data_IF_572328169848
#
_entry.id   IF_572328169848
#
_cell.length_a   1.000
_cell.length_b   1.000
_cell.length_c   1.000
_cell.angle_alpha   90.00
_cell.angle_beta   90.00
_cell.angle_gamma   90.00
#
_symmetry.space_group_name_H-M   'P 1'
#
loop_
_entity.id
_entity.type
_entity.pdbx_description
1 polymer ?
#
# COMPACT_ATOMS: atom_id res chain seq x y z
N UNK A 1 -8.96 -6.57 27.08
CA UNK A 1 -9.82 -5.78 27.07
C UNK A 1 -9.64 -5.47 25.95
N UNK A 2 -11.32 -5.39 25.32
CA UNK A 2 -11.08 -4.22 23.98
C UNK A 2 -11.86 -2.86 24.45
N UNK A 3 -10.82 -1.84 24.03
CA UNK A 3 -10.87 -1.00 24.79
C UNK A 3 -12.11 -0.41 23.64
N UNK A 4 -12.86 0.54 23.84
CA UNK A 4 -14.74 0.82 23.79
C UNK A 4 -14.20 1.28 22.41
N UNK A 5 -15.31 1.20 21.49
CA UNK A 5 -15.00 1.34 19.87
C UNK A 5 -16.09 2.92 20.29
N UNK A 6 -15.24 4.23 20.19
CA UNK A 6 -15.71 5.72 19.89
C UNK A 6 -16.79 5.24 19.15
N UNK A 7 -17.55 6.56 19.82
CA UNK A 7 -19.17 6.77 19.00
C UNK A 7 -18.94 7.51 17.32
N UNK A 8 -18.19 7.99 17.28
CA UNK A 8 -17.58 8.38 15.63
C UNK A 8 -16.94 7.65 15.15
N UNK A 9 -16.71 6.32 15.46
CA UNK A 9 -16.25 5.70 14.59
C UNK A 9 -17.41 4.84 14.10
N UNK A 10 -18.26 4.10 15.25
CA UNK A 10 -19.51 3.54 14.95
C UNK A 10 -20.45 4.39 13.67
N UNK A 11 -20.47 5.74 13.71
CA UNK A 11 -21.54 6.40 13.40
C UNK A 11 -20.62 6.57 11.99
N UNK A 12 -19.54 6.06 11.85
CA UNK A 12 -18.99 6.43 10.56
C UNK A 12 -18.71 5.12 9.41
N UNK A 13 -19.46 3.69 10.05
CA UNK A 13 -19.27 2.61 9.39
C UNK A 13 -19.87 2.33 8.13
N UNK A 14 -20.14 2.09 7.28
CA UNK A 14 -21.01 1.06 6.08
C UNK A 14 -21.70 0.45 6.62
N UNK A 15 -23.08 0.32 5.77
CA UNK A 15 -23.94 -0.98 6.31
C UNK A 15 -23.32 -2.12 6.22
N UNK A 16 -23.22 -3.19 7.11
CA UNK A 16 -22.69 -4.58 7.27
C UNK A 16 -21.00 -4.69 7.91
N UNK A 17 -20.69 -3.30 8.11
CA UNK A 17 -18.91 -3.40 8.41
C UNK A 17 -19.22 -3.37 9.93
N UNK A 18 -17.83 -4.30 9.73
CA UNK A 18 -17.65 -5.01 11.79
C UNK A 18 -15.88 -4.59 12.04
N UNK A 19 -16.11 -3.98 12.88
CA UNK A 19 -15.19 -2.94 13.37
C UNK A 19 -14.49 -4.57 14.33
N UNK A 20 -13.17 -5.04 13.82
CA UNK A 20 -12.42 -6.35 14.29
C UNK A 20 -11.84 -5.43 15.57
N UNK A 21 -11.07 -4.64 15.21
CA UNK A 21 -10.52 -4.24 16.46
C UNK A 21 -10.13 -2.32 16.60
N UNK A 22 -9.76 -2.10 17.59
CA UNK A 22 -9.86 -0.46 17.71
C UNK A 22 -8.17 -0.21 18.37
N UNK A 23 -7.78 -0.06 18.14
CA UNK A 23 -6.75 1.11 19.19
C UNK A 23 -6.73 2.35 19.56
N UNK A 24 -6.45 2.77 21.00
CA UNK A 24 -6.02 4.18 20.97
C UNK A 24 -4.86 5.17 22.10
N UNK A 25 -4.28 5.88 21.07
CA UNK A 25 -3.29 6.46 21.68
C UNK A 25 -3.05 6.78 22.92
N UNK A 26 -1.95 6.79 23.56
CA UNK A 26 -1.65 6.23 24.88
C UNK A 26 -1.10 8.08 25.28
N UNK A 27 -1.29 8.96 24.45
CA UNK A 27 -0.31 10.30 24.68
C UNK A 27 -0.96 11.14 25.66
N UNK A 28 -0.58 11.55 26.22
CA UNK A 28 -1.35 12.36 27.47
C UNK A 28 -1.70 13.96 27.13
N UNK A 29 -0.61 14.36 25.96
CA UNK A 29 -0.22 15.72 25.59
C UNK A 29 -1.57 16.06 24.36
N UNK A 30 -2.33 15.28 24.23
CA UNK A 30 -3.04 15.50 23.26
C UNK A 30 -4.23 15.27 23.84
N UNK A 31 -5.28 17.02 23.69
CA UNK A 31 -6.22 17.30 24.53
C UNK A 31 -7.63 16.28 24.67
N UNK A 32 -7.35 15.44 22.84
CA UNK A 32 -8.20 14.72 22.61
C UNK A 32 -7.26 13.34 21.82
N UNK A 33 -8.28 12.24 22.41
CA UNK A 33 -7.21 10.65 21.61
C UNK A 33 -7.69 10.46 20.18
N UNK A 34 -6.57 10.58 19.67
CA UNK A 34 -6.50 9.56 18.77
C UNK A 34 -6.87 8.42 18.61
N UNK A 35 -7.49 8.02 17.76
CA UNK A 35 -7.72 6.11 17.31
C UNK A 35 -7.87 5.69 16.28
N UNK A 36 -7.03 3.97 16.28
CA UNK A 36 -7.15 3.11 14.71
C UNK A 36 -7.70 2.46 14.96
N UNK A 37 -9.38 2.35 14.19
CA UNK A 37 -10.10 1.13 13.79
C UNK A 37 -9.84 0.29 12.72
N UNK A 38 -9.61 -0.69 12.68
CA UNK A 38 -9.87 -1.75 11.87
C UNK A 38 -10.26 -2.61 11.69
N UNK A 39 -11.12 -2.16 10.61
CA UNK A 39 -12.43 -3.23 10.12
C UNK A 39 -12.76 -4.59 9.02
N UNK A 40 -13.46 -5.69 8.65
CA UNK A 40 -13.54 -6.40 7.97
C UNK A 40 -13.20 -5.17 6.40
N UNK A 41 -13.34 -4.53 6.34
CA UNK A 41 -12.93 -3.62 5.17
C UNK A 41 -12.04 -2.40 4.71
N UNK A 42 -11.55 -2.17 6.40
CA UNK A 42 -10.62 -0.96 5.98
C UNK A 42 -9.89 -0.85 7.17
N UNK A 43 -8.73 0.08 7.35
CA UNK A 43 -8.46 1.01 8.52
C UNK A 43 -9.26 1.89 8.41
N UNK A 44 -9.28 2.45 9.93
CA UNK A 44 -10.15 4.12 9.82
C UNK A 44 -8.92 4.87 10.95
N UNK A 45 -8.74 5.41 10.32
CA UNK A 45 -7.94 6.24 11.39
C UNK A 45 -8.85 7.68 12.03
N UNK A 46 -9.24 8.11 13.18
CA UNK A 46 -9.93 9.08 14.00
C UNK A 46 -8.97 9.83 14.53
N UNK A 47 -9.10 11.20 14.41
CA UNK A 47 -8.60 12.04 15.21
C UNK A 47 -9.47 13.16 15.56
N UNK A 48 -9.84 12.45 17.07
CA UNK A 48 -11.09 13.68 17.52
C UNK A 48 -10.69 14.97 17.89
N UNK A 49 -11.04 15.90 17.58
CA UNK A 49 -10.56 17.15 18.06
C UNK A 49 -11.21 17.78 19.11
N UNK A 50 -11.16 19.35 19.58
CA UNK A 50 -12.26 19.78 20.34
C UNK A 50 -13.54 20.38 19.82
N UNK A 51 -14.68 20.46 20.43
CA UNK A 51 -16.02 20.83 20.22
C UNK A 51 -16.46 19.58 19.44
N UNK A 52 -16.60 18.68 19.68
CA UNK A 52 -17.06 17.65 18.53
C UNK A 52 -16.67 17.11 16.83
N UNK A 53 -16.01 18.24 17.37
CA UNK A 53 -14.69 17.64 15.72
C UNK A 53 -14.30 16.66 15.75
N UNK A 54 -14.09 16.42 14.56
CA UNK A 54 -13.30 14.88 13.99
C UNK A 54 -12.72 15.13 12.90
N UNK A 55 -11.43 14.33 12.49
CA UNK A 55 -11.16 13.79 11.16
C UNK A 55 -11.04 12.45 11.44
N UNK A 56 -11.87 11.75 9.89
CA UNK A 56 -11.69 10.47 9.76
C UNK A 56 -10.80 10.69 8.34
N UNK A 57 -9.74 9.56 8.27
CA UNK A 57 -9.45 9.30 7.38
C UNK A 57 -9.69 7.93 6.98
N UNK A 58 -10.17 7.28 5.83
CA UNK A 58 -10.43 5.65 5.46
C UNK A 58 -9.04 5.12 4.85
N UNK A 59 -8.94 4.73 4.83
CA UNK A 59 -7.40 3.39 4.43
C UNK A 59 -7.92 2.24 3.74
N UNK A 60 -8.59 2.01 3.23
CA UNK A 60 -9.23 0.91 2.21
C UNK A 60 -7.67 0.14 2.01
N UNK A 61 -7.77 -1.66 2.66
CA UNK A 61 -7.04 -2.39 2.22
C UNK A 61 -6.62 -2.73 0.88
N UNK A 62 -7.18 -2.26 -0.07
CA UNK A 62 -6.95 -2.07 -1.83
C UNK A 62 -5.46 -1.29 -1.63
N UNK A 63 -5.48 -0.15 -1.28
CA UNK A 63 -4.74 1.16 -1.39
C UNK A 63 -3.51 0.72 -0.60
N UNK A 64 -3.30 -0.02 0.04
CA UNK A 64 -2.60 -0.11 1.38
C UNK A 64 -0.99 -1.04 0.30
N UNK A 65 -0.15 -0.37 0.78
CA UNK A 65 1.95 -0.77 0.27
C UNK A 65 2.23 -2.18 1.51
N UNK A 66 1.94 -1.33 2.32
CA UNK A 66 2.42 -1.97 3.47
C UNK A 66 2.36 -1.87 5.17
N UNK A 67 1.58 -2.60 5.91
CA UNK A 67 1.75 -2.23 7.51
C UNK A 67 2.70 -2.67 8.05
N UNK A 68 3.39 -1.84 9.03
CA UNK A 68 4.26 -1.88 9.51
C UNK A 68 4.43 -1.38 11.40
N UNK A 69 4.43 -2.56 11.99
CA UNK A 69 4.52 -2.34 13.72
C UNK A 69 5.98 -2.34 14.20
N UNK A 70 6.36 -1.47 15.14
CA UNK A 70 7.40 -1.67 15.70
C UNK A 70 7.50 -1.42 17.35
N UNK A 71 7.22 -2.42 17.80
CA UNK A 71 7.34 -2.22 19.79
C UNK A 71 8.89 -1.99 20.25
N UNK A 72 9.45 -0.87 20.80
CA UNK A 72 10.15 -0.79 21.21
C UNK A 72 9.89 -0.94 23.02
N UNK A 73 10.83 -0.42 23.61
CA UNK A 73 11.26 -0.62 25.27
C UNK A 73 10.04 0.10 25.84
N UNK A 74 9.61 1.16 25.83
CA UNK A 74 8.72 1.70 26.13
C UNK A 74 7.03 2.08 25.21
N UNK A 75 7.58 2.14 24.26
CA UNK A 75 6.31 2.46 23.61
C UNK A 75 5.94 1.39 21.75
N UNK A 76 4.92 0.89 21.30
CA UNK A 76 5.01 0.60 20.08
C UNK A 76 4.41 1.58 19.14
N UNK A 77 4.71 1.58 17.95
CA UNK A 77 4.64 2.75 16.75
C UNK A 77 4.00 1.42 16.04
N UNK A 78 3.06 2.52 14.69
CA UNK A 78 2.43 1.64 13.89
C UNK A 78 2.42 2.81 12.63
N UNK A 79 2.66 1.77 10.90
CA UNK A 79 3.07 2.65 10.36
C UNK A 79 2.03 2.03 8.99
N UNK A 80 1.64 2.93 8.33
CA UNK A 80 0.15 2.50 7.14
C UNK A 80 1.11 3.13 6.65
N UNK A 81 1.72 2.32 5.20
CA UNK A 81 2.32 3.29 3.88
C UNK A 81 1.13 2.72 2.64
N UNK A 82 0.58 3.81 2.24
CA UNK A 82 -0.17 3.59 0.99
C UNK A 82 0.31 3.24 -0.21
N UNK A 83 -0.10 2.63 -1.21
CA UNK A 83 0.99 2.76 -2.91
C UNK A 83 0.93 4.49 -3.20
N UNK A 84 0.31 5.29 -3.24
CA UNK A 84 0.57 6.36 -3.91
C UNK A 84 1.75 7.04 -2.85
N UNK A 85 2.58 6.68 -1.77
CA UNK A 85 3.83 6.66 -1.18
C UNK A 85 3.54 7.46 -0.05
N UNK A 86 2.03 7.93 0.31
CA UNK A 86 1.52 8.70 2.13
C UNK A 86 1.94 7.45 2.45
N UNK A 87 2.43 8.43 4.08
CA UNK A 87 2.78 7.09 5.44
C UNK A 87 2.09 7.93 6.70
N UNK A 88 0.54 6.95 7.03
CA UNK A 88 0.42 7.29 8.60
C UNK A 88 0.85 6.57 9.24
N UNK A 89 1.60 7.62 10.39
CA UNK A 89 2.10 6.75 11.36
C UNK A 89 1.15 7.46 12.68
N UNK A 90 1.45 6.09 14.04
CA UNK A 90 0.75 6.22 15.10
C UNK A 90 2.12 5.96 15.68
N UNK A 91 1.89 6.60 17.25
CA UNK A 91 3.49 6.11 18.19
C UNK A 91 2.20 6.37 19.79
N UNK A 92 3.13 5.44 20.31
CA UNK A 92 2.65 5.42 22.27
C UNK A 92 1.67 4.77 22.01
N UNK A 93 1.47 3.56 21.48
CA UNK A 93 0.32 2.52 21.57
C UNK A 93 1.07 1.08 22.93
N UNK A 94 -0.37 1.01 23.52
CA UNK A 94 0.10 -0.67 24.10
C UNK A 94 0.87 -1.34 23.23
N UNK A 95 1.29 -2.38 23.68
CA UNK A 95 2.15 -3.56 22.99
C UNK A 95 1.46 -4.79 22.54
N UNK A 96 0.28 -5.18 23.60
CA UNK A 96 -0.67 -6.21 23.70
C UNK A 96 -1.75 -5.61 22.47
N UNK A 97 -2.28 -4.50 22.27
CA UNK A 97 -3.39 -3.89 21.85
C UNK A 97 -2.60 -4.04 20.30
N UNK A 98 -1.20 -3.33 19.98
CA UNK A 98 -0.92 -3.63 18.86
C UNK A 98 -0.28 -4.83 18.15
N UNK A 99 -0.12 -6.06 18.77
CA UNK A 99 0.12 -7.49 18.48
C UNK A 99 -1.84 -7.37 17.82
N UNK A 100 -2.61 -7.52 18.34
CA UNK A 100 -4.15 -7.86 18.29
C UNK A 100 -4.21 -7.36 17.03
N UNK A 101 -4.35 -5.95 17.09
CA UNK A 101 -4.36 -5.16 15.74
C UNK A 101 -3.76 -5.64 14.15
N UNK A 102 -2.71 -6.27 14.74
CA UNK A 102 -1.73 -6.35 13.61
C UNK A 102 -2.50 -7.93 12.72
N UNK A 103 -2.84 -8.69 13.55
CA UNK A 103 -3.47 -9.97 13.54
C UNK A 103 -4.75 -9.57 13.04
N UNK A 104 -5.79 -8.77 13.76
CA UNK A 104 -6.59 -8.38 12.91
C UNK A 104 -6.42 -7.65 11.38
N UNK A 105 -5.72 -7.09 11.12
CA UNK A 105 -5.45 -6.29 9.98
C UNK A 105 -5.06 -7.61 8.44
N UNK A 106 -4.09 -8.97 9.59
CA UNK A 106 -3.79 -9.74 8.60
C UNK A 106 -4.78 -10.41 8.60
N UNK A 107 -5.77 -10.84 8.95
CA UNK A 107 -6.51 -11.39 9.11
C UNK A 107 -8.33 -11.42 8.18
N UNK A 108 -8.40 -9.83 8.54
CA UNK A 108 -8.95 -8.82 7.33
C UNK A 108 -8.56 -9.09 5.55
N UNK A 109 -7.19 -8.58 5.83
CA UNK A 109 -6.34 -8.86 4.56
C UNK A 109 -6.68 -10.52 3.86
N UNK A 110 -6.35 -11.73 4.50
CA UNK A 110 -6.32 -12.72 3.92
C UNK A 110 -8.21 -13.58 3.89
N UNK A 111 -8.75 -12.49 4.72
CA UNK A 111 -10.53 -12.64 4.03
C UNK A 111 -10.30 -11.99 3.00
N UNK A 112 -10.07 -10.96 2.68
CA UNK A 112 -10.27 -10.34 1.18
C UNK A 112 -9.24 -10.89 -0.13
N UNK A 113 -8.11 -10.99 -0.02
CA UNK A 113 -6.72 -11.50 -0.78
C UNK A 113 -7.04 -12.99 -1.40
N UNK A 114 -6.81 -12.85 -2.42
CA UNK A 114 -6.57 -14.12 -3.12
C UNK A 114 -5.67 -15.40 -3.14
N UNK A 115 -4.58 -14.62 -1.64
CA UNK A 115 -3.11 -15.29 -1.43
C UNK A 115 -3.04 -14.92 -0.27
N UNK A 116 -2.75 -15.72 0.45
CA UNK A 116 -2.48 -15.76 2.21
C UNK A 116 -1.47 -14.50 1.45
N UNK A 117 -1.69 -13.47 2.56
CA UNK A 117 -0.54 -12.65 3.40
C UNK A 117 -0.12 -13.16 4.69
N UNK A 118 1.31 -13.52 4.51
CA UNK A 118 1.91 -13.53 5.48
C UNK A 118 2.54 -12.59 6.80
N UNK A 119 2.80 -12.58 7.94
CA UNK A 119 3.38 -11.77 8.84
C UNK A 119 4.55 -12.25 8.91
N UNK A 120 5.78 -10.91 8.44
CA UNK A 120 7.24 -11.25 8.65
C UNK A 120 7.24 -10.69 10.47
N UNK A 121 8.01 -11.57 10.97
CA UNK A 121 7.71 -11.27 12.41
C UNK A 121 9.57 -11.19 12.26
N UNK A 122 10.56 -10.03 13.20
CA UNK A 122 11.64 -9.78 13.63
C UNK A 122 12.01 -9.42 14.93
N UNK A 123 12.72 -10.05 16.10
CA UNK A 123 12.22 -10.22 17.17
C UNK A 123 13.86 -9.92 17.15
N UNK A 124 14.30 -8.80 17.81
CA UNK A 124 16.35 -8.64 18.52
C UNK A 124 15.60 -8.38 19.81
N UNK A 125 16.53 -7.80 20.34
CA UNK A 125 17.20 -7.58 21.79
C UNK A 125 16.35 -7.20 22.46
N UNK A 126 16.25 -5.82 22.05
CA UNK A 126 15.34 -5.13 22.82
C UNK A 126 13.81 -4.56 21.51
N UNK A 127 13.39 -5.17 20.97
CA UNK A 127 12.49 -4.63 19.74
C UNK A 127 11.77 -5.43 19.53
N UNK A 128 10.61 -6.10 18.70
CA UNK A 128 9.72 -6.23 18.21
C UNK A 128 9.13 -5.91 16.74
N UNK A 129 9.45 -6.51 15.14
CA UNK A 129 9.27 -5.73 14.35
C UNK A 129 8.11 -6.76 13.64
N UNK A 130 7.24 -6.31 12.91
CA UNK A 130 6.14 -7.26 12.65
C UNK A 130 5.85 -6.48 11.64
N UNK A 131 5.93 -7.01 10.14
CA UNK A 131 5.65 -6.19 8.88
C UNK A 131 4.74 -7.37 8.02
N UNK A 132 3.64 -6.62 7.73
CA UNK A 132 2.56 -7.20 6.12
C UNK A 132 2.64 -6.38 5.06
N UNK A 133 3.17 -7.10 4.05
CA UNK A 133 3.49 -6.49 2.97
C UNK A 133 2.21 -6.96 2.24
N UNK A 134 1.41 -6.34 1.12
CA UNK A 134 0.47 -7.16 -0.03
C UNK A 134 1.72 -7.57 -1.10
N UNK A 135 1.08 -8.53 -1.76
CA UNK A 135 2.04 -9.14 -3.12
C UNK A 135 0.94 -8.15 -4.12
N UNK A 136 1.77 -7.26 -4.71
CA UNK A 136 1.30 -6.50 -6.29
C UNK A 136 0.14 -7.41 -6.34
N UNK A 137 -1.02 -6.57 -6.47
CA UNK A 137 -1.92 -6.86 -7.11
C UNK A 137 -2.08 -6.30 -8.56
N UNK A 138 -1.98 -7.81 -9.51
CA UNK A 138 -2.22 -7.61 -10.88
C UNK A 138 -3.44 -7.26 -11.07
N UNK A 139 -4.30 -6.25 -10.70
CA UNK A 139 -5.30 -5.80 -11.59
C UNK A 139 -5.42 -6.69 -12.78
N UNK A 140 -6.07 -7.78 -13.22
CA UNK A 140 -5.89 -8.03 -14.63
C UNK A 140 -7.61 -7.29 -14.44
N UNK A 141 -7.66 -6.25 -14.84
CA UNK A 141 -9.33 -5.46 -15.40
C UNK A 141 -9.44 -6.58 -16.46
N UNK A 142 -9.53 -7.91 -16.54
CA UNK A 142 -10.74 -8.47 -18.13
C UNK A 142 -12.04 -7.05 -18.00
N UNK A 143 -11.68 -6.46 -18.84
CA UNK A 143 -12.59 -5.79 -19.40
C UNK A 143 -13.60 -6.02 -19.90
N UNK A 144 -14.86 -6.04 -19.41
CA UNK A 144 -15.99 -6.90 -20.04
C UNK A 144 -15.84 -6.81 -21.53
N UNK A 145 -15.61 -7.89 -21.68
CA UNK A 145 -15.96 -8.27 -23.54
C UNK A 145 -17.22 -7.70 -24.19
N UNK A 146 -16.92 -6.57 -24.29
CA UNK A 146 -18.76 -6.10 -25.20
C UNK A 146 -18.50 -6.81 -26.35
N UNK A 147 -19.38 -7.53 -27.20
CA UNK A 147 -18.96 -8.24 -28.36
C UNK A 147 -19.40 -6.87 -29.26
N UNK A 148 -18.44 -6.95 -30.63
CA UNK A 148 -18.70 -6.02 -31.84
C UNK A 148 -18.83 -4.75 -31.50
N UNK A 149 -17.29 -4.46 -32.57
CA UNK A 149 -17.47 -3.48 -33.60
C UNK A 149 -16.14 -3.79 -34.46
N UNK A 150 -16.15 -3.96 -35.72
CA UNK A 150 -15.43 -4.53 -36.34
C UNK A 150 -13.97 -3.87 -36.17
N UNK A 151 -12.81 -3.38 -36.53
CA UNK A 151 -12.05 -2.33 -36.50
C UNK A 151 -10.21 -3.57 -36.52
N UNK A 152 -9.76 -3.79 -37.56
CA UNK A 152 -8.71 -5.20 -36.64
C UNK A 152 -7.47 -3.88 -36.58
N UNK A 153 -7.16 -4.21 -35.15
CA UNK A 153 -5.94 -3.16 -34.94
C UNK A 153 -4.66 -4.24 -34.76
N UNK A 154 -3.67 -4.07 -35.39
CA UNK A 154 -2.57 -4.74 -36.02
C UNK A 154 -2.22 -5.10 -34.52
N UNK A 155 -1.52 -6.21 -34.80
CA UNK A 155 -0.38 -6.35 -33.79
C UNK A 155 0.54 -6.65 -34.94
N UNK A 156 1.39 -4.94 -35.24
CA UNK A 156 2.25 -5.05 -35.51
C UNK A 156 3.25 -5.47 -34.39
N UNK A 157 4.09 -6.66 -34.62
CA UNK A 157 5.31 -6.64 -33.85
C UNK A 157 6.67 -6.41 -34.55
N UNK A 158 6.31 -4.88 -35.40
CA UNK A 158 7.14 -4.40 -36.52
C UNK A 158 7.77 -3.28 -35.54
N UNK A 159 8.74 -3.17 -34.78
CA UNK A 159 9.60 -1.85 -34.31
C UNK A 159 10.05 -1.46 -35.19
N UNK A 160 9.59 -0.30 -35.73
CA UNK A 160 9.93 0.13 -36.70
C UNK A 160 11.42 0.73 -36.30
N UNK A 161 12.03 0.32 -37.59
CA UNK A 161 13.73 0.45 -37.47
C UNK A 161 13.99 1.96 -37.22
N UNK A 162 13.60 2.96 -37.86
CA UNK A 162 13.35 4.11 -37.51
C UNK A 162 13.81 5.08 -35.75
N UNK A 163 12.62 3.56 -35.63
CA UNK A 163 12.37 4.24 -33.81
C UNK A 163 13.93 3.47 -33.13
N UNK A 164 13.98 2.17 -33.42
CA UNK A 164 15.28 1.76 -32.77
C UNK A 164 16.49 2.69 -32.99
N UNK A 165 16.85 3.37 -34.54
CA UNK A 165 18.07 4.32 -34.35
C UNK A 165 17.73 5.32 -33.31
N UNK A 166 16.71 5.97 -33.42
CA UNK A 166 16.47 7.07 -32.52
C UNK A 166 17.12 7.17 -30.72
N UNK A 167 16.47 5.86 -30.35
CA UNK A 167 16.37 5.51 -28.91
C UNK A 167 18.22 5.22 -29.29
N UNK A 168 18.44 4.45 -29.95
CA UNK A 168 20.03 4.19 -30.14
C UNK A 168 21.14 5.23 -29.63
N UNK A 169 20.72 6.75 -30.72
CA UNK A 169 21.41 7.91 -30.43
C UNK A 169 21.48 9.19 -29.22
N UNK A 170 19.84 8.57 -28.68
CA UNK A 170 19.57 9.16 -27.36
C UNK A 170 20.32 8.29 -26.03
N UNK A 171 21.13 7.14 -26.00
CA UNK A 171 22.41 6.16 -25.49
C UNK A 171 23.16 6.61 -25.86
N UNK A 172 23.93 7.04 -26.77
CA UNK A 172 25.36 7.64 -27.04
C UNK A 172 25.30 9.51 -25.86
N UNK A 173 24.10 9.83 -26.60
CA UNK A 173 24.00 11.82 -26.13
C UNK A 173 23.86 11.53 -24.81
N UNK A 174 23.76 10.28 -24.06
CA UNK A 174 23.56 9.73 -22.33
C UNK A 174 24.87 9.43 -21.85
N UNK A 175 26.00 9.50 -22.67
CA UNK A 175 27.66 8.79 -22.59
C UNK A 175 26.73 7.58 -21.61
N UNK A 176 26.15 6.70 -22.31
CA UNK A 176 25.83 5.18 -21.77
C UNK A 176 26.36 3.86 -22.44
N UNK A 177 26.72 4.43 -23.64
CA UNK A 177 27.48 3.55 -24.86
C UNK A 177 28.02 4.14 -25.32
N UNK A 178 29.57 3.72 -25.46
CA UNK A 178 30.52 4.25 -26.35
C UNK A 178 30.20 4.65 -28.20
N UNK A 179 30.99 5.30 -28.39
CA UNK A 179 30.81 5.48 -29.96
C UNK A 179 31.33 4.53 -30.93
N UNK A 180 31.83 3.54 -30.53
CA UNK A 180 32.24 2.30 -31.09
C UNK A 180 30.83 1.07 -30.94
N UNK A 181 30.32 1.09 -29.72
CA UNK A 181 29.12 0.21 -29.37
C UNK A 181 27.69 0.76 -30.31
N UNK A 182 27.74 2.66 -30.81
CA UNK A 182 27.03 2.87 -31.72
C UNK A 182 26.68 2.88 -32.75
N UNK A 183 27.84 3.05 -33.63
CA UNK A 183 28.40 2.47 -34.72
C UNK A 183 27.82 0.98 -35.17
N UNK A 184 28.30 0.37 -34.31
CA UNK A 184 27.69 -1.26 -34.50
C UNK A 184 26.65 -1.56 -34.87
N UNK A 185 26.24 -1.08 -33.69
CA UNK A 185 24.51 -1.60 -33.75
C UNK A 185 23.68 -0.66 -34.64
N UNK A 186 23.99 0.63 -34.95
CA UNK A 186 23.23 1.54 -35.88
C UNK A 186 23.70 0.75 -37.15
N UNK A 187 24.41 0.35 -37.71
CA UNK A 187 25.06 -0.17 -38.86
C UNK A 187 24.24 -1.67 -38.74
N UNK A 188 24.24 -2.36 -37.70
CA UNK A 188 22.66 -3.86 -38.28
C UNK A 188 21.26 -3.31 -37.89
N UNK A 189 21.13 -2.08 -37.39
CA UNK A 189 19.54 -1.62 -37.58
C UNK A 189 19.71 -0.89 -39.09
N UNK A 190 20.85 0.13 -39.56
CA UNK A 190 20.48 -0.21 -41.23
C UNK A 190 20.49 -0.91 -42.19
N UNK A 191 20.83 -1.98 -41.82
CA UNK A 191 20.98 -3.16 -43.19
C UNK A 191 19.46 -4.25 -42.90
N UNK A 192 19.02 -3.66 -41.42
CA UNK A 192 17.13 -4.12 -41.49
C UNK A 192 16.51 -3.20 -42.13
N UNK A 193 16.99 -2.27 -42.94
CA UNK A 193 15.91 -1.30 -43.52
C UNK A 193 15.99 -1.18 -44.86
#
# INVERSE_FOLDING_TARGET
MAEQIPKELSENLYSNENVLFCIKKRMKTELKPKFLGVTDRRIIYLDQKVLGRYNIEDIPYEKLKLVHFKSGKLAAEFTLTHEDGHDIRMSWMNKDEVKEAIEAVRDALNNIAVEQVTIKKKKGLMSEEWQISKPKEMVSRVAPVRPSHTEPEKRSNDADPYEQLKKLKELLDADIISQEEYSAKRDALLSKI
#
